data_IF_705847194211
#
_entry.id   IF_705847194211
#
_cell.length_a   1.000
_cell.length_b   1.000
_cell.length_c   1.000
_cell.angle_alpha   90.00
_cell.angle_beta   90.00
_cell.angle_gamma   90.00
#
_symmetry.space_group_name_H-M   'P 1'
#
loop_
_entity.id
_entity.type
_entity.pdbx_description
1 polymer ?
#
# COMPACT_ATOMS: atom_id res chain seq x y z
N UNK A 1 -56.87 0.81 -55.01
CA UNK A 1 -56.82 1.80 -53.73
C UNK A 1 -57.61 1.41 -52.85
N UNK A 2 -57.46 1.44 -51.47
CA UNK A 2 -58.02 0.83 -50.14
C UNK A 2 -58.09 -0.29 -49.96
N UNK A 3 -57.69 -0.16 -48.33
CA UNK A 3 -57.08 -1.24 -47.38
C UNK A 3 -58.33 -2.09 -47.08
N UNK A 4 -58.49 -3.92 -46.85
CA UNK A 4 -59.35 -4.43 -46.02
C UNK A 4 -58.53 -4.68 -45.02
N UNK A 5 -59.35 -3.39 -43.95
CA UNK A 5 -59.29 -3.94 -42.25
C UNK A 5 -59.52 -4.96 -41.82
N UNK A 6 -58.65 -6.14 -41.43
CA UNK A 6 -58.95 -7.45 -41.31
C UNK A 6 -58.23 -7.50 -39.60
N UNK A 7 -58.93 -7.02 -38.75
CA UNK A 7 -58.56 -6.50 -37.02
C UNK A 7 -58.22 -8.11 -36.51
N UNK A 8 -57.10 -8.60 -36.43
CA UNK A 8 -56.41 -10.00 -35.75
C UNK A 8 -56.75 -9.63 -34.26
N UNK A 9 -57.25 -10.20 -34.00
CA UNK A 9 -56.56 -10.43 -32.02
C UNK A 9 -55.32 -10.94 -31.84
N UNK A 10 -54.34 -10.44 -31.58
CA UNK A 10 -53.06 -10.97 -30.94
C UNK A 10 -53.23 -11.59 -29.60
N UNK A 11 -53.91 -12.76 -29.62
CA UNK A 11 -53.53 -13.10 -28.26
C UNK A 11 -52.57 -13.54 -27.46
N UNK A 12 -52.31 -13.38 -26.64
CA UNK A 12 -51.11 -14.10 -25.40
C UNK A 12 -50.05 -13.84 -25.50
N UNK A 13 -50.22 -12.68 -24.71
CA UNK A 13 -48.76 -12.28 -23.69
C UNK A 13 -48.28 -13.75 -23.14
N UNK A 14 -46.85 -13.57 -23.17
CA UNK A 14 -46.16 -14.58 -22.63
C UNK A 14 -45.87 -14.00 -20.67
N UNK A 15 -47.17 -14.88 -20.34
CA UNK A 15 -46.98 -15.02 -18.85
C UNK A 15 -45.65 -15.53 -18.02
N UNK A 16 -44.87 -14.52 -18.32
CA UNK A 16 -43.10 -15.34 -17.53
C UNK A 16 -43.46 -14.84 -16.61
N UNK A 17 -44.21 -15.28 -15.13
CA UNK A 17 -44.15 -15.34 -13.80
C UNK A 17 -42.52 -16.18 -13.61
N UNK A 18 -41.57 -15.09 -13.44
CA UNK A 18 -40.63 -15.94 -12.36
C UNK A 18 -40.33 -14.47 -11.73
N UNK A 19 -40.97 -14.01 -10.95
CA UNK A 19 -40.40 -13.48 -9.79
C UNK A 19 -40.28 -14.91 -8.57
N UNK A 20 -39.55 -15.40 -8.80
CA UNK A 20 -38.27 -16.15 -7.81
C UNK A 20 -37.97 -15.18 -6.73
N UNK A 21 -39.31 -15.49 -5.84
CA UNK A 21 -38.63 -14.69 -4.26
C UNK A 21 -37.73 -15.41 -3.74
N UNK A 22 -36.67 -15.09 -3.91
CA UNK A 22 -35.61 -15.57 -3.19
C UNK A 22 -35.74 -16.05 -1.68
N UNK A 23 -35.93 -17.17 -1.26
CA UNK A 23 -35.92 -17.22 -0.10
C UNK A 23 -35.17 -16.85 0.90
N UNK A 24 -35.38 -16.51 2.25
CA UNK A 24 -33.86 -16.10 3.20
C UNK A 24 -32.98 -16.87 3.16
N UNK A 25 -33.34 -18.09 2.91
CA UNK A 25 -31.96 -19.43 2.77
C UNK A 25 -31.57 -19.01 1.43
N UNK A 26 -32.10 -18.74 0.31
CA UNK A 26 -31.13 -18.65 -0.74
C UNK A 26 -29.78 -17.08 -0.82
N UNK A 27 -30.47 -16.62 -0.10
CA UNK A 27 -29.74 -15.25 0.48
C UNK A 27 -28.54 -15.31 0.99
N UNK A 28 -28.88 -15.90 2.29
CA UNK A 28 -27.97 -16.62 3.46
C UNK A 28 -27.15 -17.40 2.41
N UNK A 29 -27.00 -18.11 1.65
CA UNK A 29 -25.98 -19.08 0.90
C UNK A 29 -25.44 -17.77 -0.07
N UNK A 30 -26.12 -17.20 -0.54
CA UNK A 30 -25.51 -16.15 -1.13
C UNK A 30 -24.66 -15.11 -0.44
N UNK A 31 -24.88 -14.67 0.55
CA UNK A 31 -23.83 -13.77 0.89
C UNK A 31 -23.12 -14.50 1.99
N UNK A 32 -23.24 -16.08 2.39
CA UNK A 32 -21.90 -16.90 2.44
C UNK A 32 -20.95 -16.98 1.63
N UNK A 33 -21.17 -17.37 0.57
CA UNK A 33 -20.69 -17.20 -0.30
C UNK A 33 -19.71 -15.80 -0.83
N UNK A 34 -20.41 -15.15 -1.10
CA UNK A 34 -19.73 -13.62 -1.19
C UNK A 34 -18.45 -13.78 0.31
N UNK A 35 -18.95 -13.76 1.13
CA UNK A 35 -17.77 -13.64 2.52
C UNK A 35 -17.10 -14.67 2.09
N UNK A 36 -17.11 -16.05 1.80
CA UNK A 36 -15.89 -16.70 1.31
C UNK A 36 -14.93 -16.56 0.44
N UNK A 37 -15.71 -15.80 -0.81
CA UNK A 37 -14.73 -15.28 -1.55
C UNK A 37 -13.76 -14.04 -1.52
N UNK A 38 -14.37 -12.88 -1.04
CA UNK A 38 -13.90 -12.28 -0.49
C UNK A 38 -12.76 -12.14 0.52
N UNK A 39 -13.12 -13.66 1.54
CA UNK A 39 -12.26 -14.03 2.17
C UNK A 39 -11.00 -14.31 2.20
N UNK A 40 -10.78 -15.27 1.01
CA UNK A 40 -9.94 -16.09 0.17
C UNK A 40 -9.31 -15.06 -1.28
N UNK A 41 -9.61 -14.28 -1.45
CA UNK A 41 -8.99 -12.89 -2.38
C UNK A 41 -8.30 -11.98 -1.43
N UNK A 42 -8.79 -11.96 0.05
CA UNK A 42 -7.95 -11.15 1.04
C UNK A 42 -7.08 -11.85 1.21
N UNK A 43 -6.81 -13.39 1.48
CA UNK A 43 -5.82 -14.18 2.08
C UNK A 43 -5.16 -14.13 0.62
N UNK A 44 -5.20 -14.25 -0.42
CA UNK A 44 -4.51 -14.07 -1.27
C UNK A 44 -3.64 -12.95 -1.80
N UNK A 45 -4.32 -11.60 -1.81
CA UNK A 45 -3.67 -10.54 -1.69
C UNK A 45 -2.57 -10.43 -0.77
N UNK A 46 -2.84 -11.02 1.17
CA UNK A 46 -2.13 -11.03 1.76
C UNK A 46 -0.21 -11.59 1.24
N UNK A 47 -1.16 -13.22 1.32
CA UNK A 47 0.09 -14.19 0.90
C UNK A 47 1.07 -13.63 -0.56
N UNK A 48 0.29 -13.13 -1.66
CA UNK A 48 0.93 -13.01 -2.72
C UNK A 48 1.96 -11.69 -2.25
N UNK A 49 1.66 -10.65 -1.62
CA UNK A 49 2.86 -9.78 -0.82
C UNK A 49 3.28 -9.77 -0.15
N UNK A 50 3.39 -11.37 0.93
CA UNK A 50 4.40 -11.82 1.72
C UNK A 50 5.28 -12.92 0.94
N UNK A 51 5.09 -13.58 -0.42
CA UNK A 51 6.21 -14.25 -0.71
C UNK A 51 7.62 -13.19 -1.26
N UNK A 52 8.05 -12.37 -0.92
CA UNK A 52 8.82 -11.10 -1.52
C UNK A 52 9.62 -10.64 -0.14
N UNK A 53 9.37 -11.32 0.91
CA UNK A 53 10.06 -10.87 2.30
C UNK A 53 11.09 -11.83 2.25
N UNK A 54 12.32 -12.05 2.12
CA UNK A 54 13.46 -12.88 2.09
C UNK A 54 13.88 -12.60 3.74
N UNK A 55 13.33 -13.89 4.36
CA UNK A 55 13.40 -14.37 5.64
C UNK A 55 15.04 -14.27 6.30
N UNK A 56 15.68 -13.86 5.55
CA UNK A 56 17.19 -13.24 6.33
C UNK A 56 17.65 -12.61 7.23
N UNK A 57 18.11 -13.20 8.17
CA UNK A 57 18.07 -12.26 9.79
C UNK A 57 18.21 -10.91 9.71
N UNK A 58 17.64 -10.09 10.08
CA UNK A 58 18.12 -8.97 9.94
C UNK A 58 19.33 -8.11 10.21
N UNK A 59 20.03 -7.52 9.05
CA UNK A 59 21.16 -6.96 9.18
C UNK A 59 21.63 -6.24 10.37
N UNK A 60 22.17 -6.03 11.16
CA UNK A 60 22.74 -4.80 12.15
C UNK A 60 23.44 -3.78 11.85
N UNK A 61 24.29 -4.39 10.74
CA UNK A 61 24.83 -3.14 9.81
C UNK A 61 24.47 -3.40 8.27
N UNK A 62 23.81 -2.02 7.43
CA UNK A 62 23.01 -2.09 6.36
C UNK A 62 24.41 -1.15 5.67
N UNK A 63 24.14 -1.45 4.25
CA UNK A 63 24.52 -0.28 3.28
C UNK A 63 23.68 0.59 3.28
N UNK A 64 23.79 1.63 2.58
CA UNK A 64 22.52 2.49 1.96
C UNK A 64 21.27 1.99 1.40
N UNK A 65 22.05 1.00 0.24
CA UNK A 65 20.30 0.37 -0.20
C UNK A 65 19.99 -0.27 0.73
N UNK A 66 20.32 -0.91 1.02
CA UNK A 66 19.74 -2.21 2.45
C UNK A 66 18.85 -1.06 3.56
N UNK A 67 19.97 -0.41 4.06
CA UNK A 67 19.01 1.06 4.66
C UNK A 67 17.39 1.33 3.91
N UNK A 68 18.13 1.83 2.39
CA UNK A 68 16.77 2.18 2.02
C UNK A 68 15.59 1.09 1.72
N UNK A 69 16.01 0.08 1.17
CA UNK A 69 15.11 -1.02 1.21
C UNK A 69 14.37 -1.58 2.30
N UNK A 70 15.17 -1.27 3.66
CA UNK A 70 14.23 -1.51 5.00
C UNK A 70 13.54 -0.49 5.52
N UNK A 71 13.62 0.53 5.02
CA UNK A 71 13.00 1.87 5.33
C UNK A 71 12.08 2.00 4.37
N UNK A 72 11.44 1.42 2.96
CA UNK A 72 11.09 1.50 2.31
C UNK A 72 10.96 2.19 1.40
N UNK A 73 12.46 2.90 1.11
CA UNK A 73 12.04 4.09 0.42
C UNK A 73 12.80 3.90 -1.20
N UNK A 74 11.41 3.94 -1.54
CA UNK A 74 11.62 3.56 -3.15
C UNK A 74 11.08 4.94 -4.29
N UNK A 75 12.01 4.91 -5.35
CA UNK A 75 11.43 6.16 -6.49
C UNK A 75 10.66 5.39 -7.57
N UNK A 76 10.43 5.77 -8.27
CA UNK A 76 9.16 5.95 -9.40
C UNK A 76 8.85 4.53 -10.04
N UNK A 77 10.15 4.28 -10.37
CA UNK A 77 10.55 3.06 -10.98
C UNK A 77 10.73 1.85 -9.60
N UNK A 78 10.05 1.68 -8.49
CA UNK A 78 10.10 1.12 -7.43
C UNK A 78 11.63 0.33 -7.11
N UNK A 79 12.93 1.21 -7.24
CA UNK A 79 14.06 1.14 -6.93
C UNK A 79 14.41 1.67 -5.59
N UNK A 80 15.12 0.64 -4.72
CA UNK A 80 15.25 1.49 -3.14
C UNK A 80 16.52 2.78 -3.94
N UNK A 81 15.89 3.74 -3.38
CA UNK A 81 16.22 5.15 -3.06
C UNK A 81 17.61 5.90 -2.17
N UNK A 82 18.73 5.95 -2.43
CA UNK A 82 19.60 5.97 -1.24
C UNK A 82 20.56 7.58 -1.52
N UNK A 83 19.92 8.59 -2.47
CA UNK A 83 19.91 9.76 -2.33
C UNK A 83 19.86 10.84 -1.21
N UNK A 84 18.67 10.61 -0.32
CA UNK A 84 18.52 10.93 0.77
C UNK A 84 19.00 10.33 2.17
N UNK A 85 19.63 9.01 2.31
CA UNK A 85 20.61 8.39 3.03
C UNK A 85 21.55 9.33 3.01
N UNK A 86 22.59 9.19 1.79
CA UNK A 86 23.80 9.99 1.40
C UNK A 86 23.72 11.42 1.56
N UNK A 87 22.65 11.83 1.28
CA UNK A 87 22.81 13.45 2.04
C UNK A 87 22.47 13.64 3.05
N UNK A 88 21.54 12.42 3.88
CA UNK A 88 21.87 12.89 5.74
C UNK A 88 23.19 12.55 6.14
N UNK A 89 23.85 11.87 5.50
CA UNK A 89 25.04 11.12 6.51
C UNK A 89 26.22 12.03 5.75
N UNK A 90 25.94 12.78 4.82
CA UNK A 90 26.83 14.24 4.75
C UNK A 90 27.03 15.52 5.33
N UNK A 91 26.32 15.44 6.16
CA UNK A 91 25.94 16.63 7.01
C UNK A 91 27.02 16.93 7.64
N UNK A 92 26.89 18.36 7.90
CA UNK A 92 27.61 18.46 9.22
C UNK A 92 27.21 18.03 10.58
N UNK A 93 27.98 18.45 11.73
CA UNK A 93 27.49 17.87 13.16
C UNK A 93 26.64 18.59 13.87
N UNK A 94 26.77 19.69 13.54
CA UNK A 94 25.60 20.43 13.82
C UNK A 94 24.67 20.49 13.19
N UNK A 95 24.13 19.51 12.30
CA UNK A 95 22.88 19.32 11.61
C UNK A 95 22.33 17.99 12.09
N UNK A 96 22.97 17.61 12.44
CA UNK A 96 22.74 16.20 13.37
C UNK A 96 22.56 14.79 11.40
N UNK A 97 24.25 14.57 11.55
CA UNK A 97 24.06 13.80 10.44
C UNK A 97 23.74 12.39 10.67
N UNK A 98 23.21 11.46 9.73
CA UNK A 98 22.56 10.27 9.79
C UNK A 98 23.89 9.54 10.18
N UNK A 99 23.83 8.85 11.99
CA UNK A 99 24.76 8.04 12.08
C UNK A 99 25.54 6.97 10.95
N UNK A 100 26.95 7.02 11.02
CA UNK A 100 27.32 5.85 10.13
C UNK A 100 28.93 5.74 10.69
N UNK A 101 29.43 4.00 9.99
CA UNK A 101 30.64 3.96 10.39
C UNK A 101 31.15 3.43 8.54
N UNK A 102 32.79 3.56 8.62
CA UNK A 102 33.56 3.48 7.62
C UNK A 102 34.08 1.72 8.25
N UNK A 103 33.75 1.08 7.47
CA UNK A 103 34.12 -0.54 7.50
C UNK A 103 35.27 -0.82 6.20
N UNK A 104 36.86 -0.18 6.56
CA UNK A 104 37.13 0.27 5.60
C UNK A 104 36.96 0.97 4.60
N UNK A 105 36.65 0.77 3.29
CA UNK A 105 36.38 1.79 1.92
C UNK A 105 35.02 1.66 2.26
N UNK A 106 33.97 0.97 2.52
CA UNK A 106 32.44 0.57 3.17
C UNK A 106 32.21 1.43 3.87
N UNK A 107 30.80 2.02 3.64
CA UNK A 107 29.96 3.06 4.12
C UNK A 107 29.20 2.04 4.93
N UNK A 108 28.59 2.26 6.16
CA UNK A 108 27.78 1.36 7.10
C UNK A 108 26.60 2.15 7.88
N UNK A 109 25.97 2.00 7.99
CA UNK A 109 24.57 2.62 8.98
C UNK A 109 24.56 1.25 9.57
N UNK A 110 24.53 1.40 11.01
CA UNK A 110 23.45 0.69 12.55
C UNK A 110 22.31 1.21 12.23
N UNK A 111 21.47 -0.24 12.13
CA UNK A 111 20.32 -0.38 12.08
C UNK A 111 19.88 0.29 13.24
N UNK A 112 19.74 0.20 14.53
CA UNK A 112 19.64 0.61 15.79
C UNK A 112 19.72 2.53 16.04
N UNK A 113 20.72 2.65 15.51
CA UNK A 113 21.44 4.09 15.42
C UNK A 113 20.60 5.19 14.41
N UNK A 114 20.15 4.18 13.34
CA UNK A 114 20.03 4.80 12.03
C UNK A 114 18.16 5.42 12.43
N UNK A 115 17.82 4.19 13.01
CA UNK A 115 16.25 4.44 13.57
C UNK A 115 16.06 5.48 14.63
N UNK A 116 16.54 4.92 15.97
CA UNK A 116 16.56 6.60 16.32
C UNK A 116 16.91 8.04 16.09
N UNK A 117 17.45 7.82 15.00
CA UNK A 117 17.94 9.35 14.48
C UNK A 117 16.81 9.78 13.42
N UNK A 118 15.96 8.51 12.77
CA UNK A 118 15.49 8.50 11.97
C UNK A 118 14.00 9.16 12.40
N UNK A 119 13.59 8.84 13.57
CA UNK A 119 12.49 8.92 14.56
C UNK A 119 12.58 10.74 15.28
N UNK A 120 14.06 10.97 15.47
CA UNK A 120 14.71 12.35 15.87
C UNK A 120 14.33 13.50 15.46
N UNK A 121 14.40 13.17 13.52
CA UNK A 121 14.39 13.37 12.38
C UNK A 121 12.98 14.11 11.96
N UNK A 122 12.12 13.14 12.25
CA UNK A 122 11.05 13.32 12.15
C UNK A 122 10.58 14.47 13.20
N UNK A 123 10.79 13.93 14.11
CA UNK A 123 10.57 15.21 15.01
C UNK A 123 10.53 16.59 14.76
N UNK A 124 12.00 16.03 14.93
CA UNK A 124 12.89 18.06 14.25
C UNK A 124 11.90 18.87 12.84
N UNK A 125 11.69 17.90 12.10
CA UNK A 125 10.93 18.61 10.75
C UNK A 125 9.57 18.82 11.48
N UNK A 126 8.78 17.84 12.20
CA UNK A 126 7.39 18.77 12.94
C UNK A 126 7.46 19.70 13.44
N UNK A 127 8.03 19.94 14.25
CA UNK A 127 8.41 21.17 14.80
C UNK A 127 8.61 22.62 14.00
N UNK A 128 9.93 22.07 13.38
CA UNK A 128 9.93 23.07 12.08
C UNK A 128 8.74 23.51 11.38
N UNK A 129 7.71 22.50 11.01
CA UNK A 129 6.65 22.80 10.12
C UNK A 129 5.60 23.39 10.72
N UNK A 130 5.87 23.10 12.12
CA UNK A 130 4.53 23.84 12.89
C UNK A 130 4.96 25.29 13.62
N UNK A 131 6.37 25.62 13.52
CA UNK A 131 6.69 26.94 13.52
C UNK A 131 6.37 27.77 12.09
N UNK A 132 6.75 27.04 10.95
CA UNK A 132 6.35 27.73 9.85
C UNK A 132 5.08 27.81 9.99
N UNK A 133 4.10 27.61 10.31
CA UNK A 133 2.65 27.59 10.00
C UNK A 133 2.29 28.63 11.02
N UNK A 134 2.46 28.83 12.32
CA UNK A 134 2.43 29.85 13.13
C UNK A 134 3.02 30.87 12.88
N UNK A 135 4.16 31.47 11.80
CA UNK A 135 4.71 32.84 11.52
C UNK A 135 3.94 32.93 9.73
N UNK A 136 3.11 32.27 9.42
CA UNK A 136 2.09 32.27 8.86
C UNK A 136 0.71 32.85 8.76
N UNK A 137 0.29 32.63 9.73
CA UNK A 137 -0.60 33.07 10.67
C UNK A 137 -0.70 34.43 10.97
#
# INVERSE_FOLDING_TARGET
>A
MLLETRLRPMSTFPNGKVSSQMTEADLAEQVVRIYQRAQNETLELIQSRTAETSDAPVREWMSATQLADYWQLYNDKNEPTTAGILKWSKRPLDQFPLPHAYMGDLLRFNREEADGWARQEAERRRIQNEKRRLKIA
#
